data_IF_481795455945
#
_entry.id   IF_481795455945
#
_cell.length_a   1.000
_cell.length_b   1.000
_cell.length_c   1.000
_cell.angle_alpha   90.00
_cell.angle_beta   90.00
_cell.angle_gamma   90.00
#
_symmetry.space_group_name_H-M   'P 1'
#
loop_
_entity.id
_entity.type
_entity.pdbx_description
1 polymer ?
#
# COMPACT_ATOMS: atom_id res chain seq x y z
N UNK A 1 37.91 -21.26 -34.54
CA UNK A 1 37.69 -19.85 -33.89
C UNK A 1 35.98 -19.52 -33.81
N UNK A 2 34.65 -19.44 -33.54
CA UNK A 2 33.73 -18.75 -34.02
C UNK A 2 33.41 -18.05 -32.40
N UNK A 3 34.56 -16.31 -32.88
CA UNK A 3 33.89 -15.24 -31.70
C UNK A 3 32.64 -14.96 -32.93
N UNK A 4 31.24 -15.03 -31.83
CA UNK A 4 29.87 -14.33 -32.19
C UNK A 4 30.14 -12.70 -31.69
N UNK A 5 29.75 -12.07 -32.57
CA UNK A 5 29.28 -10.77 -32.67
C UNK A 5 28.37 -10.67 -31.64
N UNK A 6 27.60 -10.64 -30.46
CA UNK A 6 26.39 -10.52 -30.51
C UNK A 6 25.60 -8.69 -30.42
N UNK A 7 24.84 -8.45 -31.54
CA UNK A 7 24.94 -7.58 -31.69
C UNK A 7 23.78 -6.40 -30.67
N UNK A 8 24.44 -5.45 -30.25
CA UNK A 8 23.67 -4.47 -29.17
C UNK A 8 22.12 -4.32 -29.46
N UNK A 9 21.52 -4.79 -30.74
CA UNK A 9 20.12 -5.18 -31.48
C UNK A 9 19.21 -6.30 -30.47
N UNK A 10 20.25 -7.44 -30.40
CA UNK A 10 19.91 -8.81 -30.00
C UNK A 10 19.71 -8.71 -28.31
N UNK A 11 20.15 -7.96 -27.47
CA UNK A 11 19.78 -7.42 -26.01
C UNK A 11 18.32 -6.70 -26.23
N UNK A 12 18.63 -6.04 -26.82
CA UNK A 12 17.14 -5.23 -27.26
C UNK A 12 15.86 -5.80 -27.44
N UNK A 13 16.27 -7.01 -28.50
CA UNK A 13 14.86 -7.61 -28.51
C UNK A 13 14.71 -9.06 -27.66
N UNK A 14 15.58 -8.89 -26.67
CA UNK A 14 15.29 -10.24 -25.65
C UNK A 14 14.81 -9.27 -24.77
N UNK A 15 14.85 -8.25 -24.42
CA UNK A 15 14.52 -7.10 -23.37
C UNK A 15 12.76 -6.93 -23.61
N UNK A 16 12.66 -6.87 -25.38
CA UNK A 16 11.10 -6.40 -25.63
C UNK A 16 10.31 -7.77 -25.54
N UNK A 17 11.09 -8.82 -25.55
CA UNK A 17 10.05 -10.09 -25.35
C UNK A 17 10.00 -10.16 -23.61
N UNK A 18 11.13 -10.27 -22.85
CA UNK A 18 10.69 -9.87 -21.32
C UNK A 18 9.90 -9.13 -20.94
N UNK A 19 9.54 -7.83 -21.29
CA UNK A 19 8.35 -6.51 -21.53
C UNK A 19 7.20 -7.42 -21.68
N UNK A 20 7.13 -8.28 -23.01
CA UNK A 20 5.70 -8.75 -23.59
C UNK A 20 5.29 -10.02 -22.60
N UNK A 21 6.00 -10.63 -21.94
CA UNK A 21 5.64 -11.88 -21.04
C UNK A 21 5.17 -11.24 -19.97
N UNK A 22 5.95 -10.29 -19.14
CA UNK A 22 5.40 -9.24 -17.95
C UNK A 22 4.16 -8.87 -18.45
N UNK A 23 4.12 -7.58 -19.26
CA UNK A 23 3.06 -7.31 -19.30
C UNK A 23 1.78 -8.55 -19.88
N UNK A 24 1.79 -9.83 -20.51
CA UNK A 24 0.83 -10.86 -20.16
C UNK A 24 0.39 -11.35 -19.11
N UNK A 25 1.33 -11.57 -17.99
CA UNK A 25 0.98 -11.59 -16.72
C UNK A 25 0.24 -11.03 -16.18
N UNK A 26 1.21 -9.31 -16.06
CA UNK A 26 -0.35 -8.31 -15.79
C UNK A 26 -1.11 -8.47 -16.09
N UNK A 27 -1.55 -8.14 -17.54
CA UNK A 27 -3.21 -8.77 -17.91
C UNK A 27 -3.65 -9.65 -17.43
N UNK A 28 -2.88 -10.98 -17.28
CA UNK A 28 -3.81 -12.08 -16.86
C UNK A 28 -4.30 -12.26 -15.12
N UNK A 29 -3.61 -10.96 -14.41
CA UNK A 29 -3.88 -10.90 -13.27
C UNK A 29 -5.04 -9.52 -13.10
N UNK A 30 -4.82 -9.12 -14.08
CA UNK A 30 -6.28 -8.01 -14.03
C UNK A 30 -7.68 -8.22 -14.79
N UNK A 31 -7.37 -9.57 -15.83
CA UNK A 31 -8.57 -10.20 -16.37
C UNK A 31 -9.40 -11.08 -15.50
N UNK A 32 -8.58 -12.13 -15.10
CA UNK A 32 -9.14 -12.62 -13.75
C UNK A 32 -9.96 -11.66 -12.24
N UNK A 33 -9.74 -10.14 -12.19
CA UNK A 33 -10.37 -9.70 -11.33
C UNK A 33 -11.80 -9.06 -11.70
N UNK A 34 -12.57 -9.80 -12.51
CA UNK A 34 -14.14 -9.70 -12.99
C UNK A 34 -14.60 -10.62 -11.99
N UNK A 35 -14.11 -11.37 -11.58
CA UNK A 35 -14.32 -12.44 -10.22
C UNK A 35 -13.68 -12.32 -9.10
N UNK A 36 -12.48 -11.48 -8.74
CA UNK A 36 -12.18 -10.99 -7.46
C UNK A 36 -12.54 -9.54 -7.49
N UNK A 37 -13.71 -9.10 -7.33
CA UNK A 37 -13.33 -7.81 -6.75
C UNK A 37 -13.05 -8.17 -5.41
N UNK A 38 -11.17 -7.62 -5.47
CA UNK A 38 -11.22 -6.85 -4.04
C UNK A 38 -12.34 -6.46 -3.53
N UNK A 39 -12.34 -7.39 -2.42
CA UNK A 39 -13.61 -7.35 -1.04
C UNK A 39 -13.81 -5.95 -0.95
N UNK A 40 -14.65 -5.23 -1.83
CA UNK A 40 -15.68 -4.21 -1.59
C UNK A 40 -16.46 -4.83 -1.13
N UNK A 41 -16.81 -5.43 0.14
CA UNK A 41 -17.76 -6.16 0.55
C UNK A 41 -18.73 -4.82 0.39
N UNK A 42 -19.71 -5.07 -0.04
CA UNK A 42 -20.77 -4.18 -0.18
C UNK A 42 -21.78 -5.13 1.16
N UNK A 43 -21.01 -4.96 2.28
CA UNK A 43 -21.46 -5.71 3.52
C UNK A 43 -21.46 -4.31 4.46
N UNK A 44 -22.50 -3.83 5.27
CA UNK A 44 -22.52 -2.52 5.92
C UNK A 44 -20.99 -1.90 6.69
N UNK A 45 -20.81 -0.74 6.27
CA UNK A 45 -19.59 0.25 6.48
C UNK A 45 -18.81 -0.11 8.08
N UNK A 46 -18.09 -1.02 8.45
CA UNK A 46 -18.15 -1.41 9.72
C UNK A 46 -16.89 -1.63 9.61
N UNK A 47 -15.68 -2.51 8.63
CA UNK A 47 -14.25 -2.23 8.72
C UNK A 47 -13.61 -1.71 8.01
N UNK A 48 -13.46 -0.52 7.58
CA UNK A 48 -12.05 0.23 6.91
C UNK A 48 -12.16 0.59 8.32
N UNK A 49 -12.59 1.06 9.54
CA UNK A 49 -11.67 1.83 10.74
C UNK A 49 -11.41 0.79 11.56
N UNK A 50 -10.90 -0.35 11.44
CA UNK A 50 -9.77 -1.15 11.97
C UNK A 50 -8.23 -0.71 11.93
N UNK A 51 -8.04 -0.38 12.91
CA UNK A 51 -6.27 0.16 13.01
C UNK A 51 -5.24 -1.05 12.36
N UNK A 52 -4.69 -0.54 11.50
CA UNK A 52 -3.77 -1.90 10.53
C UNK A 52 -2.78 -1.89 11.44
N UNK A 53 -2.15 -1.17 12.37
CA UNK A 53 -1.29 -1.11 13.55
C UNK A 53 -1.16 -2.53 14.57
N UNK A 54 -2.80 -2.43 15.23
CA UNK A 54 -2.75 -3.55 15.92
C UNK A 54 -4.14 -4.84 16.04
N UNK A 55 -4.56 -4.31 14.74
CA UNK A 55 -5.88 -5.23 14.47
C UNK A 55 -6.81 -5.53 15.57
N UNK A 56 -7.05 -4.89 16.52
CA UNK A 56 -7.55 -5.24 17.72
C UNK A 56 -8.29 -3.96 18.03
N UNK A 57 -8.12 -3.02 17.28
CA UNK A 57 -8.77 -1.06 17.94
C UNK A 57 -8.84 -0.84 16.57
N UNK A 58 -10.21 0.62 16.76
CA UNK A 58 -10.33 1.57 15.69
C UNK A 58 -9.41 2.65 15.22
N UNK A 59 -9.14 2.56 14.34
CA UNK A 59 -8.47 3.65 13.75
C UNK A 59 -9.14 5.18 14.03
N UNK A 60 -8.89 5.34 15.64
CA UNK A 60 -9.80 6.85 16.08
C UNK A 60 -9.05 7.82 16.02
N UNK A 61 -7.08 7.71 15.36
CA UNK A 61 -6.96 8.89 15.73
C UNK A 61 -6.23 8.99 13.92
N UNK A 62 -5.92 10.25 13.68
CA UNK A 62 -5.49 11.01 12.16
C UNK A 62 -4.40 11.92 12.78
N UNK A 63 -3.30 11.97 11.55
CA UNK A 63 -2.27 12.68 12.09
C UNK A 63 -1.86 13.63 10.45
N UNK A 64 -1.61 14.59 11.33
CA UNK A 64 -1.45 15.91 10.46
C UNK A 64 0.09 16.03 9.97
N UNK A 65 0.54 16.44 8.81
CA UNK A 65 -0.45 17.01 8.02
C UNK A 65 -0.75 15.95 6.97
N UNK A 66 -0.04 14.78 7.28
CA UNK A 66 -0.50 13.66 6.28
C UNK A 66 -1.97 12.58 5.74
N UNK A 67 -2.56 12.98 6.74
CA UNK A 67 -4.31 12.55 7.03
C UNK A 67 -3.79 11.13 6.94
N UNK A 68 -3.05 10.16 7.85
CA UNK A 68 -3.35 9.05 7.92
C UNK A 68 -3.52 8.41 9.06
N UNK A 69 -3.99 7.35 9.42
CA UNK A 69 -4.66 6.54 10.63
C UNK A 69 -4.05 5.91 11.18
N UNK A 70 -4.83 5.56 12.58
CA UNK A 70 -4.27 4.63 13.29
C UNK A 70 -5.49 4.36 14.50
N UNK A 71 -5.02 3.36 15.81
CA UNK A 71 -5.66 3.88 16.91
C UNK A 71 -4.77 4.93 17.91
N UNK A 72 -5.27 5.68 18.48
CA UNK A 72 -4.73 6.28 19.28
C UNK A 72 -3.56 5.97 20.56
N UNK A 73 -3.77 4.57 20.83
CA UNK A 73 -2.97 3.94 21.52
C UNK A 73 -1.40 3.77 20.85
N UNK A 74 -1.62 3.36 19.07
CA UNK A 74 -0.95 3.27 18.64
C UNK A 74 0.39 4.35 18.45
N UNK A 75 -0.32 5.24 17.82
CA UNK A 75 0.58 6.53 17.65
C UNK A 75 1.09 7.09 18.16
N UNK A 76 0.40 7.18 19.88
CA UNK A 76 0.95 7.78 21.36
C UNK A 76 1.89 6.95 21.25
N UNK A 77 1.71 5.84 21.58
CA UNK A 77 2.90 4.90 21.89
C UNK A 77 4.49 5.08 21.18
N UNK A 78 3.95 5.03 19.49
CA UNK A 78 5.27 5.36 18.62
C UNK A 78 5.66 6.97 18.97
N UNK A 79 5.10 7.81 19.06
CA UNK A 79 6.02 9.27 18.89
C UNK A 79 6.44 9.81 20.60
N UNK A 80 6.70 8.66 21.61
CA UNK A 80 7.51 8.52 22.69
C UNK A 80 8.98 8.28 22.24
N UNK A 81 9.10 7.47 20.69
CA UNK A 81 10.28 6.98 20.18
C UNK A 81 10.70 8.10 18.95
N UNK A 82 9.84 8.08 18.29
CA UNK A 82 9.73 8.85 17.09
C UNK A 82 8.45 9.52 16.14
N UNK A 83 8.65 10.94 16.02
CA UNK A 83 7.44 12.20 15.93
C UNK A 83 7.96 12.14 14.32
N UNK A 84 7.40 11.02 13.87
CA UNK A 84 7.00 10.56 12.31
C UNK A 84 6.31 9.63 11.90
N UNK A 85 5.19 9.60 11.37
CA UNK A 85 4.13 8.66 10.39
C UNK A 85 5.16 7.46 10.06
N UNK A 86 4.26 6.37 10.60
CA UNK A 86 4.58 5.19 10.27
C UNK A 86 4.67 4.67 8.32
N UNK A 87 3.35 5.49 8.01
CA UNK A 87 3.17 5.06 6.66
C UNK A 87 3.65 5.76 5.46
N UNK A 88 4.20 7.44 6.31
CA UNK A 88 4.69 7.80 4.63
C UNK A 88 5.88 8.74 5.97
N UNK A 89 6.16 8.41 6.61
CA UNK A 89 7.59 9.08 7.07
C UNK A 89 7.25 10.69 7.57
N UNK A 90 6.39 11.39 7.29
CA UNK A 90 6.38 12.63 7.30
C UNK A 90 6.33 12.80 8.45
N UNK A 91 7.23 14.49 9.37
CA UNK A 91 6.81 14.49 11.03
C UNK A 91 5.21 14.51 11.36
N UNK A 92 5.03 14.12 12.46
CA UNK A 92 3.52 14.35 12.85
C UNK A 92 3.36 15.60 13.79
N UNK A 93 2.74 16.33 13.21
CA UNK A 93 2.82 18.47 14.19
C UNK A 93 1.57 17.57 15.34
N UNK A 94 0.51 16.67 14.48
CA UNK A 94 -0.53 17.07 15.48
C UNK A 94 -0.86 15.84 15.28
N UNK A 95 -2.40 14.79 16.35
CA UNK A 95 -2.94 13.76 16.04
C UNK A 95 -4.30 14.34 16.69
N UNK A 96 -5.32 14.16 16.11
CA UNK A 96 -6.76 14.61 15.76
C UNK A 96 -7.43 13.24 16.28
N UNK A 97 -7.82 12.69 17.37
CA UNK A 97 -8.86 11.72 18.14
C UNK A 97 -10.23 12.00 17.36
N UNK A 98 -10.95 11.17 16.51
CA UNK A 98 -12.38 11.35 16.41
C UNK A 98 -12.92 10.21 17.23
N UNK A 99 -13.90 11.35 18.28
CA UNK A 99 -14.04 11.00 19.56
C UNK A 99 -15.97 10.95 18.75
N UNK A 100 -16.49 9.20 18.19
CA UNK A 100 -17.77 9.28 18.12
C UNK A 100 -18.68 9.30 18.57
N UNK A 101 -18.73 9.83 19.51
CA UNK A 101 -19.74 10.16 21.04
C UNK A 101 -21.14 10.80 20.88
N UNK A 102 -21.87 10.03 19.79
CA UNK A 102 -23.04 10.75 19.55
C UNK A 102 -23.67 10.18 20.84
#
# INVERSE_FOLDING_TARGET
MQGGFLRSGDVSLERVGQLEKFSSLLRSRTDSGESDNLRFSTEPEEDDNQCCICYACDADAQFEPCSHRSCFNCINRHLLNCQRCFFCNATVMRVLRSDWKT
#
